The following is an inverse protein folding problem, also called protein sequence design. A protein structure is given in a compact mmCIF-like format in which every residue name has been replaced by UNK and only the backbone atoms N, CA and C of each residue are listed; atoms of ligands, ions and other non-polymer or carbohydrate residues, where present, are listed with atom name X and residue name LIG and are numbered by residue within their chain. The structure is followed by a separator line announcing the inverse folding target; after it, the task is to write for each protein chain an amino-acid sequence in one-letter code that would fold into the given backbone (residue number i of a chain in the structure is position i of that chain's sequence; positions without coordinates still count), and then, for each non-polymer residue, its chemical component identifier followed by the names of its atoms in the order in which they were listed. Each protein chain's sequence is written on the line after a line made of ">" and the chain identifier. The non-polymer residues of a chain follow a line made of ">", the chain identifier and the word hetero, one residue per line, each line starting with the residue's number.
data_IF_217435108188
#
_entry.id   IF_217435108188
#
_cell.length_a   1.000
_cell.length_b   1.000
_cell.length_c   1.000
_cell.angle_alpha   90.00
_cell.angle_beta   90.00
_cell.angle_gamma   90.00
#
_symmetry.space_group_name_H-M   'P 1'
#
loop_
_entity.id
_entity.type
_entity.pdbx_description
1 polymer ?
#
# COMPACT_ATOMS: atom_id res chain seq x y z
N UNK A 1 -26.48 -31.09 -14.82
CA UNK A 1 -25.04 -29.90 -15.80
C UNK A 1 -25.10 -29.13 -13.79
N UNK A 2 -23.74 -28.68 -12.99
CA UNK A 2 -23.86 -27.75 -12.19
C UNK A 2 -23.25 -26.94 -13.04
N UNK A 3 -23.32 -25.58 -12.89
CA UNK A 3 -22.49 -24.43 -13.36
C UNK A 3 -22.23 -23.39 -11.68
N UNK A 4 -20.72 -23.16 -11.53
CA UNK A 4 -19.91 -22.71 -10.55
C UNK A 4 -19.20 -21.44 -11.34
N UNK A 5 -19.37 -20.70 -10.71
CA UNK A 5 -18.80 -18.88 -11.00
C UNK A 5 -18.32 -18.95 -9.62
N UNK A 6 -16.90 -18.68 -10.30
CA UNK A 6 -15.79 -18.47 -8.78
C UNK A 6 -15.45 -16.95 -9.50
N UNK A 7 -15.07 -16.01 -8.06
CA UNK A 7 -15.24 -14.08 -8.21
C UNK A 7 -14.13 -14.19 -8.41
N UNK A 8 -12.69 -15.03 -7.79
CA UNK A 8 -11.88 -14.62 -7.35
C UNK A 8 -11.74 -13.36 -6.58
N UNK A 9 -10.51 -12.99 -5.94
CA UNK A 9 -10.78 -11.65 -5.50
C UNK A 9 -10.99 -10.26 -6.43
N UNK A 10 -12.31 -9.55 -5.90
CA UNK A 10 -12.67 -8.37 -6.71
C UNK A 10 -12.96 -7.21 -5.41
N UNK A 11 -12.14 -5.88 -5.94
CA UNK A 11 -12.55 -4.81 -5.60
C UNK A 11 -14.16 -4.06 -6.85
N UNK A 12 -15.36 -3.35 -6.41
CA UNK A 12 -16.06 -2.69 -6.77
C UNK A 12 -15.92 -1.46 -6.96
N UNK A 13 -14.95 -0.73 -6.10
CA UNK A 13 -14.66 0.54 -6.03
C UNK A 13 -13.29 0.60 -6.52
N UNK A 14 -12.20 -0.52 -7.71
CA UNK A 14 -11.30 0.12 -8.02
C UNK A 14 -10.89 1.06 -8.77
N UNK A 15 -9.88 2.02 -8.15
CA UNK A 15 -9.83 3.19 -9.20
C UNK A 15 -8.92 3.21 -10.90
N UNK A 16 -8.58 1.91 -10.73
CA UNK A 16 -7.80 1.56 -12.12
C UNK A 16 -8.52 0.98 -13.05
N UNK A 17 -10.06 0.09 -12.85
CA UNK A 17 -9.97 -0.73 -13.38
C UNK A 17 -11.46 -0.55 -13.05
N UNK A 18 -12.56 -1.38 -13.99
CA UNK A 18 -14.07 -1.22 -13.73
C UNK A 18 -14.29 -3.01 -13.28
N UNK A 19 -15.26 -3.42 -12.67
CA UNK A 19 -15.37 -5.02 -12.77
C UNK A 19 -15.76 -5.71 -14.14
N UNK A 20 -15.51 -6.61 -14.73
CA UNK A 20 -15.84 -7.23 -16.37
C UNK A 20 -17.57 -7.42 -15.83
N UNK A 21 -18.24 -7.34 -17.15
CA UNK A 21 -19.15 -7.26 -16.66
C UNK A 21 -19.68 -8.94 -17.49
N UNK A 22 -20.33 -9.90 -16.39
CA UNK A 22 -20.82 -11.28 -17.01
C UNK A 22 -21.46 -11.10 -18.27
N UNK A 23 -21.12 -12.37 -19.18
CA UNK A 23 -21.85 -12.47 -20.38
C UNK A 23 -23.18 -12.74 -20.37
N UNK A 24 -23.69 -12.28 -21.14
CA UNK A 24 -25.45 -12.54 -21.42
C UNK A 24 -25.77 -14.18 -21.22
N UNK A 25 -25.03 -14.94 -21.58
CA UNK A 25 -25.29 -16.32 -21.91
C UNK A 25 -25.07 -17.22 -20.38
N UNK A 26 -23.98 -16.55 -19.54
CA UNK A 26 -23.64 -16.68 -18.04
C UNK A 26 -25.08 -16.31 -17.11
N UNK A 27 -25.41 -15.21 -17.37
CA UNK A 27 -26.41 -14.54 -16.49
C UNK A 27 -27.50 -15.33 -16.69
N UNK A 28 -27.93 -16.40 -17.51
CA UNK A 28 -29.52 -17.13 -17.64
C UNK A 28 -29.33 -18.59 -17.34
N UNK A 29 -27.97 -18.63 -16.74
CA UNK A 29 -27.71 -20.09 -15.99
C UNK A 29 -28.51 -20.06 -14.81
N UNK A 30 -28.77 -21.52 -14.24
CA UNK A 30 -28.50 -21.45 -12.99
C UNK A 30 -26.99 -21.75 -12.30
N UNK A 31 -26.48 -20.82 -11.15
CA UNK A 31 -25.09 -20.37 -11.07
C UNK A 31 -25.58 -20.84 -9.60
N UNK A 32 -24.05 -21.45 -9.15
CA UNK A 32 -23.40 -22.06 -7.63
C UNK A 32 -22.22 -20.67 -7.97
N UNK A 33 -22.49 -19.56 -6.54
CA UNK A 33 -21.69 -18.61 -7.15
C UNK A 33 -20.67 -18.69 -5.54
N UNK A 34 -19.00 -19.51 -5.98
CA UNK A 34 -18.41 -19.51 -5.01
C UNK A 34 -16.96 -18.08 -4.67
N UNK A 35 -17.30 -16.87 -4.21
CA UNK A 35 -17.60 -15.74 -3.80
C UNK A 35 -16.21 -15.18 -2.77
N UNK A 36 -14.96 -14.59 -2.86
CA UNK A 36 -14.58 -14.17 -1.76
C UNK A 36 -15.09 -13.11 -0.84
N UNK A 37 -14.77 -12.97 0.35
CA UNK A 37 -15.12 -12.51 1.54
C UNK A 37 -14.12 -12.33 2.64
N UNK A 38 -13.09 -11.34 2.08
CA UNK A 38 -12.06 -10.80 2.81
C UNK A 38 -11.95 -9.71 3.42
N UNK A 39 -13.34 -8.91 2.95
CA UNK A 39 -14.06 -7.37 3.86
C UNK A 39 -15.44 -8.06 4.40
N UNK A 40 -15.80 -8.93 4.24
CA UNK A 40 -17.50 -9.25 5.09
C UNK A 40 -17.50 -8.78 5.70
N UNK A 41 -17.17 -8.14 6.62
CA UNK A 41 -17.19 -7.73 7.90
C UNK A 41 -16.91 -6.66 8.29
N UNK A 42 -16.13 -6.12 7.51
CA UNK A 42 -15.24 -4.72 7.76
C UNK A 42 -15.76 -3.89 6.73
N UNK A 43 -16.12 -2.17 8.05
CA UNK A 43 -16.80 -1.01 6.82
C UNK A 43 -15.75 -0.64 6.10
N UNK A 44 -15.68 -0.58 4.44
CA UNK A 44 -14.23 -0.34 3.38
C UNK A 44 -13.84 1.38 3.74
N UNK A 45 -15.30 1.67 3.71
CA UNK A 45 -15.03 3.45 3.82
C UNK A 45 -14.33 4.08 5.07
N UNK A 46 -14.69 3.64 6.25
CA UNK A 46 -13.67 3.94 7.64
C UNK A 46 -12.30 4.10 7.37
N UNK A 47 -12.07 3.32 6.49
CA UNK A 47 -10.48 2.51 6.32
C UNK A 47 -9.44 3.68 5.62
N UNK A 48 -10.45 4.09 4.71
CA UNK A 48 -10.00 5.08 4.00
C UNK A 48 -9.98 6.81 4.00
N UNK A 49 -10.64 6.92 4.70
CA UNK A 49 -10.79 8.41 5.51
C UNK A 49 -8.98 8.59 6.55
N UNK A 50 -9.07 7.48 7.14
CA UNK A 50 -7.92 7.70 7.82
C UNK A 50 -6.23 7.96 7.13
N UNK A 51 -6.25 7.35 5.92
CA UNK A 51 -5.02 7.34 4.99
C UNK A 51 -4.36 8.75 4.79
N UNK A 52 -5.08 9.40 4.40
CA UNK A 52 -4.52 11.23 4.41
C UNK A 52 -4.16 11.45 5.44
N UNK A 53 -5.49 11.69 6.64
CA UNK A 53 -5.20 12.48 7.57
C UNK A 53 -3.56 12.08 8.26
N UNK A 54 -3.74 10.45 8.66
CA UNK A 54 -1.99 9.96 9.26
C UNK A 54 -0.81 10.34 8.60
N UNK A 55 -0.83 10.67 6.83
CA UNK A 55 0.23 10.94 6.07
C UNK A 55 0.45 12.39 6.36
N UNK A 56 -0.53 13.13 6.47
CA UNK A 56 -0.29 14.68 6.87
C UNK A 56 0.31 14.74 8.16
N UNK A 57 -0.48 14.13 9.14
CA UNK A 57 0.38 14.26 10.69
C UNK A 57 1.36 14.26 10.53
N UNK A 58 2.02 12.43 10.62
CA UNK A 58 3.30 12.59 9.72
C UNK A 58 4.40 13.62 9.59
N UNK A 59 3.53 13.74 8.37
CA UNK A 59 5.03 14.86 7.71
C UNK A 59 4.83 16.00 8.56
N UNK A 60 3.89 16.44 8.83
CA UNK A 60 3.61 18.00 9.63
C UNK A 60 4.65 17.95 10.85
N UNK A 61 4.81 16.11 11.47
CA UNK A 61 5.76 16.57 12.66
C UNK A 61 6.87 15.96 12.35
N UNK A 62 7.62 16.33 11.00
CA UNK A 62 9.10 16.31 10.36
C UNK A 62 9.36 14.86 10.55
N UNK A 63 8.29 13.82 10.22
CA UNK A 63 8.59 12.47 10.48
C UNK A 63 8.58 11.63 8.71
N UNK A 64 8.73 10.62 8.62
CA UNK A 64 8.78 9.83 7.35
C UNK A 64 7.44 8.57 7.73
N UNK A 65 6.80 8.70 6.38
CA UNK A 65 5.61 7.74 5.99
C UNK A 65 6.54 6.38 5.61
N UNK A 66 6.27 5.15 6.06
CA UNK A 66 6.58 4.19 5.36
C UNK A 66 5.02 3.08 4.97
N UNK A 67 4.81 3.45 3.98
CA UNK A 67 3.62 2.60 3.06
C UNK A 67 3.60 1.17 2.72
N UNK A 68 3.04 0.09 3.46
CA UNK A 68 3.54 -1.18 3.10
C UNK A 68 2.61 -1.77 2.09
N UNK A 69 2.48 -1.97 0.76
CA UNK A 69 1.72 -1.87 0.05
C UNK A 69 1.77 -3.49 -0.84
N UNK A 70 0.67 -4.12 -1.45
CA UNK A 70 0.92 -5.42 -2.59
C UNK A 70 1.41 -4.87 -3.60
N UNK A 71 2.16 -5.45 -4.40
CA UNK A 71 2.82 -5.39 -5.43
C UNK A 71 2.00 -4.80 -6.62
N UNK A 72 0.98 -5.31 -6.74
CA UNK A 72 -0.23 -5.22 -8.00
C UNK A 72 -1.54 -4.85 -7.11
N UNK A 73 -1.65 -3.85 -7.92
CA UNK A 73 -3.29 -2.77 -7.61
C UNK A 73 -2.73 -1.80 -6.01
N UNK A 74 -2.34 -2.17 -4.91
CA UNK A 74 -2.65 -1.22 -3.93
C UNK A 74 -1.45 -0.41 -4.24
N UNK A 75 -0.08 -0.88 -4.39
CA UNK A 75 0.96 -0.36 -4.56
C UNK A 75 0.88 0.94 -5.28
N UNK A 76 -0.03 0.67 -6.64
CA UNK A 76 -0.58 1.51 -7.66
C UNK A 76 -1.49 2.87 -7.18
N UNK A 77 -2.62 1.83 -6.63
CA UNK A 77 -3.50 3.04 -5.69
C UNK A 77 -2.66 3.65 -4.71
N UNK A 78 -1.76 3.54 -3.97
CA UNK A 78 -1.19 4.56 -2.64
C UNK A 78 -0.52 5.53 -3.52
N UNK A 79 0.08 5.19 -4.89
CA UNK A 79 0.97 6.33 -5.68
C UNK A 79 -0.36 7.12 -6.25
N UNK A 80 -1.49 7.02 -6.39
CA UNK A 80 -2.53 7.60 -7.05
C UNK A 80 -2.99 8.87 -5.86
N UNK A 81 -3.68 8.08 -4.61
CA UNK A 81 -3.93 8.80 -3.53
C UNK A 81 -2.75 9.91 -3.27
N UNK A 82 -1.35 9.33 -3.08
CA UNK A 82 -0.44 10.94 -2.82
C UNK A 82 -0.05 11.51 -4.50
N UNK A 83 -0.61 11.42 -5.28
CA UNK A 83 -0.39 12.27 -6.06
C UNK A 83 -1.77 13.35 -6.26
N UNK A 84 -2.70 12.55 -6.20
CA UNK A 84 -4.28 13.37 -5.80
C UNK A 84 -4.02 14.34 -4.47
N UNK A 85 -3.67 13.73 -3.83
CA UNK A 85 -3.02 14.90 -2.29
C UNK A 85 -2.54 16.15 -3.14
N UNK A 86 -1.07 15.64 -3.63
CA UNK A 86 -0.64 16.96 -4.22
C UNK A 86 -1.23 17.60 -5.20
N UNK A 87 -2.13 17.41 -6.26
CA UNK A 87 -3.34 17.96 -6.67
C UNK A 87 -3.93 19.15 -6.06
N UNK A 88 -4.30 18.37 -5.43
CA UNK A 88 -4.98 18.81 -3.88
C UNK A 88 -4.77 20.23 -2.95
N UNK A 89 -3.26 20.33 -3.45
CA UNK A 89 -2.69 21.19 -2.38
C UNK A 89 -2.12 20.63 -1.28
N UNK A 90 -2.68 19.61 -0.67
CA UNK A 90 -2.71 18.83 0.66
C UNK A 90 -1.41 18.73 0.93
N UNK A 91 -0.65 17.93 0.45
CA UNK A 91 0.77 17.55 0.13
C UNK A 91 1.39 18.36 -0.93
N UNK A 92 2.79 19.04 -0.52
CA UNK A 92 3.48 19.86 -0.95
C UNK A 92 4.36 18.79 -1.62
N UNK A 93 5.64 19.29 -3.12
CA UNK A 93 5.83 18.25 -4.19
C UNK A 93 7.53 18.40 -3.54
N UNK A 94 7.34 19.25 -2.18
CA UNK A 94 8.77 19.46 -1.87
C UNK A 94 9.15 18.15 -1.30
N UNK A 95 8.21 17.07 -0.34
CA UNK A 95 8.41 15.97 0.40
C UNK A 95 8.65 15.05 -0.75
N UNK A 96 9.82 14.27 -0.75
CA UNK A 96 10.47 13.43 -1.57
C UNK A 96 9.36 12.42 -1.51
N UNK A 97 8.84 11.18 -2.55
CA UNK A 97 8.35 10.20 -2.88
C UNK A 97 8.91 9.38 -3.13
N UNK A 98 9.31 8.00 -2.29
CA UNK A 98 10.18 6.79 -2.78
C UNK A 98 9.27 5.88 -2.81
N UNK A 99 9.40 4.90 -4.46
CA UNK A 99 8.73 3.82 -4.32
C UNK A 99 9.37 2.73 -4.63
N UNK A 100 9.66 1.71 -3.44
CA UNK A 100 10.93 0.40 -3.58
C UNK A 100 9.92 -0.85 -3.97
N UNK A 101 10.36 -1.66 -4.53
CA UNK A 101 10.05 -3.25 -4.49
C UNK A 101 10.24 -3.72 -6.04
N UNK A 102 10.71 -4.70 -6.47
CA UNK A 102 10.82 -4.76 -7.67
C UNK A 102 9.09 -4.98 -8.51
N UNK A 103 8.71 -5.82 -7.94
CA UNK A 103 7.42 -6.05 -8.51
C UNK A 103 6.74 -5.13 -8.46
N UNK A 104 6.56 -4.33 -7.50
CA UNK A 104 5.43 -3.34 -7.40
C UNK A 104 6.23 -1.96 -8.65
N UNK A 105 7.43 -1.96 -8.91
CA UNK A 105 7.91 -1.12 -9.86
C UNK A 105 7.38 -1.57 -11.09
N UNK A 106 7.70 -2.97 -11.41
CA UNK A 106 7.26 -3.92 -13.08
C UNK A 106 6.15 -3.53 -13.27
N UNK A 107 4.81 -3.65 -12.04
CA UNK A 107 3.33 -3.73 -12.23
C UNK A 107 3.38 -2.45 -13.00
N UNK A 108 3.91 -1.19 -11.93
CA UNK A 108 3.66 0.45 -11.88
C UNK A 108 4.25 0.54 -13.58
N UNK A 109 4.88 0.28 -13.97
CA UNK A 109 5.32 0.25 -15.86
C UNK A 109 4.52 -0.11 -16.72
N UNK A 110 4.28 -1.60 -16.17
CA UNK A 110 2.45 -1.83 -16.99
C UNK A 110 1.33 -1.07 -17.07
N UNK A 111 1.29 -0.26 -16.25
CA UNK A 111 0.00 0.43 -15.86
C UNK A 111 0.32 1.84 -16.55
N UNK A 112 1.67 1.91 -17.03
CA UNK A 112 1.66 3.01 -17.67
C UNK A 112 1.43 3.15 -19.51
N UNK A 113 0.87 1.57 -19.85
CA UNK A 113 1.27 0.93 -21.32
C UNK A 113 -0.60 1.41 -21.56
N UNK A 114 -0.76 1.50 -22.83
CA UNK A 114 -1.68 1.34 -23.77
C UNK A 114 -2.64 0.50 -23.84
N UNK A 115 -2.36 -0.67 -23.77
CA UNK A 115 -2.99 -1.75 -23.50
C UNK A 115 -3.66 -2.45 -22.60
N UNK A 116 -3.95 -1.84 -21.30
CA UNK A 116 -4.12 -1.85 -20.48
C UNK A 116 -5.71 -0.47 -20.35
N UNK A 117 -6.95 -0.77 -20.26
CA UNK A 117 -7.93 -0.38 -20.38
C UNK A 117 -8.32 0.56 -18.78
N UNK A 118 -7.08 1.45 -18.50
CA UNK A 118 -7.14 1.93 -17.22
C UNK A 118 -8.20 2.57 -17.44
N UNK A 119 -9.18 3.48 -16.45
CA UNK A 119 -10.04 4.61 -15.91
C UNK A 119 -9.59 5.71 -16.32
N UNK A 120 -9.65 6.94 -17.54
CA UNK A 120 -9.19 7.90 -18.21
C UNK A 120 -8.58 9.19 -16.83
N UNK A 121 -9.13 8.78 -15.64
CA UNK A 121 -9.01 9.90 -14.36
C UNK A 121 -7.80 8.83 -13.90
N UNK A 122 -7.17 8.01 -14.15
CA UNK A 122 -6.21 7.19 -13.47
C UNK A 122 -5.13 6.87 -14.67
N UNK A 123 -4.93 7.20 -15.27
CA UNK A 123 -3.94 7.41 -16.41
C UNK A 123 -2.63 8.07 -15.98
N UNK A 124 -2.64 9.02 -15.80
CA UNK A 124 -1.39 10.28 -14.80
C UNK A 124 -1.52 9.56 -13.47
N UNK A 125 -1.35 8.62 -12.69
CA UNK A 125 -1.20 8.38 -11.28
C UNK A 125 -0.13 8.14 -10.59
N UNK A 126 0.83 8.94 -11.24
CA UNK A 126 2.33 9.23 -10.84
C UNK A 126 2.65 10.66 -9.81
N UNK A 127 2.64 10.72 -8.79
CA UNK A 127 3.14 11.64 -8.02
C UNK A 127 4.34 12.36 -8.60
N UNK A 128 4.20 13.45 -8.57
CA UNK A 128 5.17 14.62 -9.62
C UNK A 128 6.93 14.40 -9.30
N UNK A 129 7.27 14.00 -7.86
CA UNK A 129 8.30 14.18 -7.50
C UNK A 129 9.03 12.78 -6.97
N UNK A 130 7.97 11.97 -7.46
CA UNK A 130 8.82 10.19 -7.16
C UNK A 130 9.89 9.90 -7.88
N UNK A 131 10.64 9.04 -6.90
CA UNK A 131 11.69 8.43 -7.07
C UNK A 131 11.70 7.17 -6.96
N UNK A 132 11.94 6.34 -8.26
CA UNK A 132 12.27 5.06 -7.94
C UNK A 132 13.44 4.58 -7.12
N UNK A 133 13.29 3.31 -6.31
CA UNK A 133 14.06 3.19 -5.62
C UNK A 133 14.77 1.47 -5.96
N UNK A 134 15.89 1.27 -6.51
CA UNK A 134 16.54 -0.20 -7.08
C UNK A 134 17.58 -0.73 -5.40
N UNK A 135 18.18 -1.29 -5.78
CA UNK A 135 19.38 -1.87 -4.43
C UNK A 135 20.34 -1.44 -4.44
N UNK A 136 20.74 -0.24 -5.68
CA UNK A 136 22.08 0.57 -5.00
C UNK A 136 21.60 2.07 -4.73
N UNK A 137 20.64 2.44 -4.81
CA UNK A 137 20.17 3.67 -4.22
C UNK A 137 19.77 3.54 -2.59
N UNK A 138 19.20 2.51 -2.41
CA UNK A 138 18.31 2.32 -1.14
C UNK A 138 19.04 2.54 0.11
N UNK A 139 20.18 2.66 -0.09
CA UNK A 139 20.71 2.70 0.86
C UNK A 139 21.12 4.34 1.48
N UNK A 140 21.16 5.07 0.65
CA UNK A 140 21.24 6.52 0.25
C UNK A 140 19.75 6.82 1.13
N UNK A 141 18.63 6.38 0.31
CA UNK A 141 17.45 6.67 0.85
C UNK A 141 16.70 6.17 2.51
N UNK A 142 17.84 4.82 3.16
CA UNK A 142 17.56 4.88 4.65
C UNK A 142 18.53 5.62 5.40
N UNK A 143 19.75 6.25 4.74
CA UNK A 143 20.72 6.81 5.57
C UNK A 143 20.12 8.23 5.56
N UNK A 144 19.16 8.73 4.93
CA UNK A 144 19.01 9.88 5.20
C UNK A 144 17.73 10.40 6.04
N UNK A 145 17.92 11.43 6.58
CA UNK A 145 16.98 11.46 7.95
C UNK A 145 15.72 12.59 7.76
N UNK A 146 16.03 13.06 6.79
CA UNK A 146 14.98 14.29 5.89
C UNK A 146 13.66 13.58 6.01
N UNK A 147 12.39 14.29 6.32
CA UNK A 147 11.25 14.15 6.25
C UNK A 147 10.58 13.13 4.50
N UNK A 148 10.40 12.61 4.11
CA UNK A 148 9.80 11.29 3.44
C UNK A 148 8.71 10.70 3.12
N UNK A 149 7.96 10.10 2.07
CA UNK A 149 7.10 8.93 1.80
C UNK A 149 7.69 8.34 1.29
N UNK A 150 7.49 6.84 1.98
CA UNK A 150 8.31 5.77 1.25
C UNK A 150 7.08 4.67 1.07
N UNK A 151 6.54 4.20 -0.29
CA UNK A 151 6.02 2.96 -0.64
C UNK A 151 6.82 2.27 -1.01
N UNK A 152 7.07 0.84 -0.41
CA UNK A 152 7.30 -0.61 -0.35
C UNK A 152 6.34 -1.52 -0.50
N UNK A 153 6.88 -2.68 -0.88
CA UNK A 153 6.66 -4.34 -0.98
C UNK A 153 7.59 -4.90 -0.18
N UNK A 154 6.98 -5.91 0.80
CA UNK A 154 5.46 -6.68 1.19
C UNK A 154 4.92 -5.83 1.81
N UNK A 155 3.19 -5.61 1.31
CA UNK A 155 2.25 -5.27 2.21
C UNK A 155 2.35 -6.06 3.46
N UNK A 156 2.78 -7.20 3.93
CA UNK A 156 2.34 -7.83 4.94
C UNK A 156 3.76 -7.28 6.01
N UNK A 157 5.06 -6.81 5.04
CA UNK A 157 6.55 -6.40 6.02
C UNK A 157 7.28 -6.95 6.12
N UNK A 158 7.21 -8.40 5.53
CA UNK A 158 7.48 -9.53 5.88
C UNK A 158 8.65 -9.71 5.19
N UNK A 159 9.24 -10.08 3.92
CA UNK A 159 9.60 -9.69 2.86
C UNK A 159 10.06 -8.39 2.03
N UNK A 160 11.60 -8.71 0.91
CA UNK A 160 11.52 -7.44 0.28
C UNK A 160 12.14 -6.22 0.67
N UNK A 161 12.14 -5.00 0.04
CA UNK A 161 12.39 -4.16 1.12
C UNK A 161 11.71 -3.66 2.24
N UNK A 162 10.96 -4.14 2.36
CA UNK A 162 10.12 -3.76 3.54
C UNK A 162 10.91 -3.94 4.75
N UNK A 163 11.13 -5.06 5.04
CA UNK A 163 11.47 -5.27 6.54
C UNK A 163 12.65 -3.91 7.07
N UNK A 164 13.88 -3.76 6.10
CA UNK A 164 14.53 -3.00 6.26
C UNK A 164 14.42 -1.26 6.61
N UNK A 165 13.44 -0.85 5.88
CA UNK A 165 12.67 0.27 6.39
C UNK A 165 11.64 0.27 7.67
N UNK A 166 11.33 -1.05 7.99
CA UNK A 166 10.58 -0.94 9.42
C UNK A 166 11.73 -0.79 10.18
N UNK A 167 12.57 -1.62 10.40
CA UNK A 167 13.69 -1.50 11.35
C UNK A 167 14.17 -0.45 11.50
N UNK A 168 14.33 0.56 10.50
CA UNK A 168 15.22 1.77 10.24
C UNK A 168 14.16 3.09 11.42
N UNK A 169 12.55 3.04 10.59
CA UNK A 169 11.71 4.18 11.44
C UNK A 169 11.01 3.38 12.44
N UNK A 170 10.97 2.15 12.98
CA UNK A 170 9.68 1.72 13.98
C UNK A 170 10.30 2.26 15.16
N UNK A 171 11.72 2.45 15.23
CA UNK A 171 12.32 3.09 16.68
C UNK A 171 12.07 4.75 16.86
N UNK A 172 11.36 5.18 15.53
CA UNK A 172 11.32 6.88 15.49
C UNK A 172 10.13 7.38 15.73
N UNK A 173 9.90 7.69 16.67
CA UNK A 173 8.27 8.39 17.55
C UNK A 173 7.46 8.92 16.10
N UNK A 174 8.36 9.97 15.59
CA UNK A 174 7.67 10.78 14.72
C UNK A 174 7.35 10.34 13.48
N UNK A 175 7.74 8.94 13.10
CA UNK A 175 7.67 8.34 11.92
C UNK A 175 6.38 7.09 12.29
N UNK A 176 5.76 7.19 10.39
CA UNK A 176 4.78 6.12 10.78
C UNK A 176 5.10 4.99 9.67
N UNK A 177 4.13 4.09 10.15
CA UNK A 177 4.55 2.73 9.19
C UNK A 177 2.97 2.22 9.12
N UNK A 178 2.55 2.53 8.01
CA UNK A 178 1.01 2.34 7.62
C UNK A 178 1.11 0.95 6.29
N UNK A 179 0.43 -0.17 6.92
CA UNK A 179 0.13 -1.01 6.37
C UNK A 179 -1.62 -0.84 5.49
N UNK A 180 -1.62 -0.85 4.43
CA UNK A 180 -2.55 -0.75 3.27
C UNK A 180 -3.24 -1.70 2.90
N UNK A 181 -3.23 -2.94 3.01
CA UNK A 181 -4.07 -4.10 3.04
C UNK A 181 -3.88 -4.99 4.24
N UNK A 182 -4.71 -5.91 4.13
CA UNK A 182 -5.09 -6.90 4.89
C UNK A 182 -3.83 -7.88 5.46
N UNK A 183 -3.46 -7.70 6.41
CA UNK A 183 -2.41 -8.90 7.67
C UNK A 183 -2.64 -10.25 8.34
N UNK A 184 -2.05 -10.79 7.65
CA UNK A 184 -2.26 -12.47 8.19
C UNK A 184 -1.97 -12.84 9.24
N UNK A 185 -2.60 -13.33 10.26
CA UNK A 185 -2.08 -13.68 11.30
C UNK A 185 -0.40 -14.34 11.07
N UNK A 186 0.26 -14.44 12.12
CA UNK A 186 1.64 -14.46 11.97
C UNK A 186 2.62 -13.71 11.26
N UNK A 187 2.18 -12.92 10.72
CA UNK A 187 3.26 -12.18 9.68
C UNK A 187 3.86 -10.53 10.62
N UNK A 188 4.46 -10.04 9.88
CA UNK A 188 5.28 -8.84 10.69
C UNK A 188 4.54 -7.85 11.29
N UNK A 189 3.31 -7.40 10.18
CA UNK A 189 2.38 -6.30 10.04
C UNK A 189 1.46 -7.39 11.08
N UNK A 190 0.82 -8.50 11.36
CA UNK A 190 0.54 -8.55 12.50
C UNK A 190 1.12 -8.49 14.23
N UNK A 191 1.88 -8.31 13.50
CA UNK A 191 2.67 -8.67 14.91
C UNK A 191 2.85 -7.20 15.50
N UNK A 192 3.22 -6.36 14.39
CA UNK A 192 3.29 -4.95 15.15
C UNK A 192 1.65 -4.40 15.15
N UNK A 193 0.89 -4.84 14.83
CA UNK A 193 -0.61 -4.33 14.70
C UNK A 193 -0.58 -4.48 16.21
N UNK A 194 -0.74 -5.45 16.97
CA UNK A 194 -0.61 -5.63 18.23
C UNK A 194 0.16 -5.55 19.25
N UNK A 195 1.24 -5.17 18.81
CA UNK A 195 2.52 -4.31 19.77
C UNK A 195 2.03 -3.07 20.31
N UNK A 196 2.45 -2.64 21.52
CA UNK A 196 2.19 -1.44 21.65
C UNK A 196 3.50 -0.58 22.04
N UNK A 197 3.48 0.84 22.22
CA UNK A 197 4.55 1.68 22.40
C UNK A 197 5.51 0.71 23.76
N UNK A 198 7.07 0.69 22.89
CA UNK A 198 7.56 0.58 23.68
C UNK A 198 8.08 -0.54 24.32
N UNK A 199 7.15 -2.02 23.69
CA UNK A 199 7.46 -3.22 23.19
C UNK A 199 8.33 -3.45 21.97
N UNK A 200 9.36 -5.07 22.41
CA UNK A 200 10.38 -5.34 21.48
C UNK A 200 9.77 -6.30 20.32
N UNK A 201 9.87 -5.87 19.28
CA UNK A 201 9.93 -6.79 18.45
C UNK A 201 10.87 -7.25 17.70
N UNK A 202 10.86 -8.88 17.34
CA UNK A 202 12.00 -9.27 15.97
C UNK A 202 12.00 -9.07 14.67
N UNK A 203 12.50 -8.45 13.95
CA UNK A 203 12.29 -8.44 12.79
C UNK A 203 13.80 -8.53 11.81
N UNK A 204 13.27 -9.80 10.90
CA UNK A 204 14.53 -10.52 10.50
C UNK A 204 15.65 -10.62 11.50
N UNK A 205 15.19 -11.60 12.64
CA UNK A 205 15.91 -11.70 13.68
C UNK A 205 17.04 -10.39 14.31
N UNK A 206 16.17 -9.34 13.95
CA UNK A 206 16.80 -8.12 14.92
C UNK A 206 15.91 -8.10 16.24
N UNK A 207 15.84 -7.71 17.32
CA UNK A 207 14.80 -6.81 17.93
C UNK A 207 15.39 -5.84 18.30
N UNK A 208 13.85 -4.75 17.96
CA UNK A 208 13.87 -3.37 18.11
C UNK A 208 12.47 -3.04 18.94
N UNK A 209 12.59 -1.95 19.58
CA UNK A 209 11.49 -1.41 20.20
C UNK A 209 10.72 -0.64 19.12
N UNK A 210 9.65 -1.12 19.24
CA UNK A 210 8.56 0.10 18.71
C UNK A 210 8.08 1.42 19.11
N UNK A 211 8.85 2.16 18.75
CA UNK A 211 8.36 3.49 18.84
C UNK A 211 7.59 4.31 18.24
N UNK A 212 7.43 3.98 16.84
CA UNK A 212 6.99 4.54 15.49
C UNK A 212 4.97 4.19 15.88
N UNK A 213 4.21 5.07 15.52
CA UNK A 213 2.81 4.58 15.38
C UNK A 213 2.71 4.15 14.27
N UNK A 214 1.82 2.71 14.60
CA UNK A 214 1.60 1.63 13.11
C UNK A 214 0.16 1.47 13.03
N UNK A 215 -0.60 2.00 11.75
CA UNK A 215 -1.65 2.03 11.25
C UNK A 215 -1.82 1.16 9.95
N UNK A 216 -3.17 1.10 10.07
CA UNK A 216 -4.47 0.11 9.23
C UNK A 216 -5.01 0.89 8.04
#
# INVERSE_FOLDING_TARGET
>A
NINLLFTGDYNNKNIFSNIPKLRKAVKTLPLTIIQESTYGTTNSDEVTECFEENVLNCIKSGGTVVNMAFSLGRFQEILYKLKTMQDEGKLSTDIPIFADGTLGLRYTALFSKEELEIKPEAVDFLPQNLCFVNKENRAQVLESDECKIIVTTSGMGSYGPAPQYIIKYIKKEKCLIQFTGFTTEGTLGARLKSAENGDIVSIGGMLVTKRAKVEY
#
